data_IF_882459254041
#
_entry.id   IF_882459254041
#
_cell.length_a   1.000
_cell.length_b   1.000
_cell.length_c   1.000
_cell.angle_alpha   90.00
_cell.angle_beta   90.00
_cell.angle_gamma   90.00
#
_symmetry.space_group_name_H-M   'P 1'
#
loop_
_entity.id
_entity.type
_entity.pdbx_description
1 polymer ?
#
# COMPACT_ATOMS: atom_id res chain seq x y z
N UNK A 1 -8.24 -26.50 6.78
CA UNK A 1 -7.54 -25.78 6.93
C UNK A 1 -8.40 -24.75 6.71
N UNK A 2 -8.72 -23.21 8.01
CA UNK A 2 -9.08 -22.43 8.19
C UNK A 2 -9.13 -21.57 6.96
N UNK A 3 -10.36 -21.66 6.50
CA UNK A 3 -10.87 -20.80 5.51
C UNK A 3 -11.52 -19.67 5.45
N UNK A 4 -11.27 -18.86 6.94
CA UNK A 4 -11.12 -17.65 7.03
C UNK A 4 -10.32 -16.82 6.13
N UNK A 5 -11.15 -15.62 5.93
CA UNK A 5 -10.44 -14.51 5.41
C UNK A 5 -9.53 -13.60 6.55
N UNK A 6 -8.59 -13.35 6.01
CA UNK A 6 -7.98 -12.44 6.82
C UNK A 6 -7.53 -11.03 6.46
N UNK A 7 -8.22 -9.78 7.01
CA UNK A 7 -7.72 -8.76 6.44
C UNK A 7 -6.85 -8.06 7.51
N UNK A 8 -5.64 -7.60 7.12
CA UNK A 8 -4.61 -7.57 7.45
C UNK A 8 -4.10 -6.07 7.56
N UNK A 9 -3.07 -4.90 8.58
CA UNK A 9 -2.85 -3.91 8.30
C UNK A 9 -1.44 -3.68 9.09
N UNK A 10 -0.67 -2.50 8.79
CA UNK A 10 0.91 -2.26 9.23
C UNK A 10 0.37 -0.87 10.09
N UNK A 11 0.44 -0.37 11.44
CA UNK A 11 1.14 0.95 11.51
C UNK A 11 1.96 0.96 12.22
N UNK A 12 3.17 1.89 11.99
CA UNK A 12 4.51 1.47 12.84
C UNK A 12 4.78 3.40 12.85
N UNK A 13 5.45 3.79 13.84
CA UNK A 13 5.85 5.20 14.67
C UNK A 13 4.80 5.85 14.85
N UNK A 14 3.39 5.51 15.48
CA UNK A 14 2.13 6.28 15.65
C UNK A 14 1.97 7.06 14.27
N UNK A 15 2.02 6.61 13.17
CA UNK A 15 1.65 7.48 11.65
C UNK A 15 0.30 7.66 11.82
N UNK A 16 -0.09 6.34 12.05
CA UNK A 16 -1.74 6.33 12.25
C UNK A 16 -2.10 6.19 13.68
N UNK A 17 -3.87 6.26 13.84
CA UNK A 17 -4.53 5.39 15.22
C UNK A 17 -5.15 4.50 14.22
N UNK A 18 -5.62 3.11 14.97
CA UNK A 18 -6.96 2.54 14.69
C UNK A 18 -8.42 3.14 14.56
N UNK A 19 -8.96 3.18 13.77
CA UNK A 19 -10.13 3.97 13.32
C UNK A 19 -11.45 3.68 14.58
N UNK A 20 -12.16 4.17 15.21
CA UNK A 20 -13.46 3.92 16.28
C UNK A 20 -14.34 3.50 14.89
N UNK A 21 -14.25 3.61 13.97
CA UNK A 21 -16.27 3.30 12.90
C UNK A 21 -15.60 2.43 12.23
N UNK A 22 -14.66 1.95 12.76
CA UNK A 22 -14.46 0.11 11.57
C UNK A 22 -15.63 -0.73 11.71
N UNK A 23 -16.17 -1.03 11.03
CA UNK A 23 -17.05 -2.19 11.11
C UNK A 23 -16.49 -3.78 11.08
N UNK A 24 -16.56 -4.79 12.09
CA UNK A 24 -16.18 -5.85 11.95
C UNK A 24 -16.76 -7.42 11.73
N UNK A 25 -16.69 -7.26 10.32
CA UNK A 25 -17.76 -9.32 10.63
C UNK A 25 -17.01 -10.31 11.62
N UNK A 26 -17.81 -11.12 12.10
CA UNK A 26 -17.14 -12.02 13.06
C UNK A 26 -16.48 -13.22 12.82
N UNK A 27 -16.56 -13.68 10.99
CA UNK A 27 -16.50 -14.55 10.00
C UNK A 27 -15.02 -13.80 9.73
N UNK A 28 -14.51 -12.96 9.90
CA UNK A 28 -13.39 -12.80 9.45
C UNK A 28 -12.29 -12.34 10.78
N UNK A 29 -11.27 -12.83 10.20
CA UNK A 29 -10.17 -12.70 11.14
C UNK A 29 -9.22 -11.24 10.88
N UNK A 30 -8.87 -10.26 11.99
CA UNK A 30 -8.11 -9.10 11.78
C UNK A 30 -6.63 -9.15 12.77
N UNK A 31 -5.98 -8.70 12.06
CA UNK A 31 -4.46 -8.45 11.98
C UNK A 31 -3.84 -7.31 11.84
N UNK A 32 -3.04 -6.51 13.28
CA UNK A 32 -2.96 -5.66 13.18
C UNK A 32 -0.69 -6.01 13.61
N UNK A 33 -0.29 -5.54 12.38
CA UNK A 33 1.15 -5.41 12.92
C UNK A 33 1.82 -4.44 13.12
N UNK A 34 2.77 -4.00 14.34
CA UNK A 34 2.99 -2.66 14.88
C UNK A 34 4.19 -2.82 15.66
N UNK A 35 5.19 -1.66 15.60
CA UNK A 35 6.28 -1.49 16.72
C UNK A 35 5.63 -1.25 17.81
N UNK A 36 4.74 -1.36 18.61
CA UNK A 36 4.02 -0.87 19.57
C UNK A 36 3.57 0.23 20.19
N UNK A 37 3.94 1.15 18.72
CA UNK A 37 3.64 2.90 19.09
C UNK A 37 2.24 3.39 19.09
N UNK A 38 1.35 2.34 19.08
CA UNK A 38 -0.31 2.42 18.60
C UNK A 38 -0.90 2.09 19.81
N UNK A 39 -2.39 2.17 20.66
CA UNK A 39 -3.00 1.50 21.36
C UNK A 39 -3.91 0.63 20.43
N UNK A 40 -3.57 -0.37 21.58
CA UNK A 40 -4.97 -1.92 21.03
C UNK A 40 -5.92 -1.27 21.09
N UNK A 41 -7.11 -1.95 19.88
CA UNK A 41 -8.17 -1.32 19.77
C UNK A 41 -8.93 -2.22 18.96
N UNK A 42 -10.05 -2.67 19.21
CA UNK A 42 -10.91 -3.97 18.53
C UNK A 42 -10.34 -5.06 18.80
N UNK A 43 -11.25 -5.78 17.26
CA UNK A 43 -10.88 -7.41 17.77
C UNK A 43 -9.24 -7.45 16.79
N UNK A 44 -8.69 -6.50 16.48
CA UNK A 44 -6.97 -7.01 16.13
C UNK A 44 -6.07 -7.97 16.58
N UNK A 45 -5.81 -9.06 16.07
CA UNK A 45 -4.58 -9.56 16.77
C UNK A 45 -3.36 -8.86 16.81
N UNK A 46 -2.42 -8.45 17.74
CA UNK A 46 -1.66 -7.45 17.15
C UNK A 46 -0.71 -8.53 17.47
N UNK A 47 0.16 -8.03 15.87
CA UNK A 47 1.92 -8.73 16.16
C UNK A 47 2.89 -8.05 15.85
N UNK A 48 3.93 -8.66 15.91
CA UNK A 48 5.44 -7.61 15.85
C UNK A 48 5.44 -7.45 14.67
N UNK A 49 6.11 -6.77 13.92
CA UNK A 49 6.77 -6.50 12.40
C UNK A 49 8.12 -7.22 12.32
N UNK A 50 7.89 -8.54 11.59
CA UNK A 50 9.14 -9.64 11.37
C UNK A 50 9.93 -8.82 10.33
N UNK A 51 10.49 -7.49 10.52
CA UNK A 51 11.55 -6.84 9.30
C UNK A 51 12.42 -5.60 10.19
N UNK A 52 13.53 -6.08 10.58
CA UNK A 52 14.02 -5.00 11.34
C UNK A 52 14.81 -3.84 10.27
N UNK A 53 14.50 -3.13 9.11
CA UNK A 53 14.45 -2.52 8.21
C UNK A 53 14.69 -1.02 8.98
N UNK A 54 15.47 -0.30 8.97
CA UNK A 54 16.12 1.14 9.80
C UNK A 54 14.65 2.26 9.61
N UNK A 55 14.23 1.96 8.00
CA UNK A 55 13.09 3.04 7.44
C UNK A 55 11.93 2.23 8.37
N UNK A 56 11.31 2.87 8.91
CA UNK A 56 9.81 2.60 9.26
C UNK A 56 8.34 2.35 8.12
N UNK A 57 8.60 3.05 6.79
CA UNK A 57 8.07 2.92 5.97
C UNK A 57 8.19 1.43 5.19
N UNK A 58 9.66 1.13 5.19
CA UNK A 58 10.17 -0.46 4.65
C UNK A 58 9.77 -1.32 5.33
N UNK A 59 9.71 -1.18 6.77
CA UNK A 59 8.81 -1.99 7.48
C UNK A 59 7.72 -2.50 7.77
N UNK A 60 6.73 -0.99 6.77
CA UNK A 60 5.31 -1.52 6.89
C UNK A 60 5.21 -2.22 6.03
N UNK A 61 5.96 -1.68 4.67
CA UNK A 61 5.80 -1.95 3.30
C UNK A 61 6.23 -3.55 3.25
N UNK A 62 7.04 -3.71 4.09
CA UNK A 62 7.20 -5.52 3.99
C UNK A 62 6.51 -6.58 4.19
N UNK A 63 5.48 -5.93 5.25
CA UNK A 63 4.29 -6.95 5.77
C UNK A 63 3.39 -6.60 4.54
N UNK A 64 2.82 -5.59 3.93
CA UNK A 64 2.16 -5.28 2.58
C UNK A 64 2.63 -6.33 1.50
N UNK A 65 3.55 -6.03 1.46
CA UNK A 65 4.71 -6.69 -0.01
C UNK A 65 4.61 -8.40 0.29
N UNK A 66 5.05 -9.07 1.91
CA UNK A 66 5.11 -10.40 1.97
C UNK A 66 4.19 -10.71 2.86
N UNK A 67 3.15 -10.63 2.42
CA UNK A 67 1.98 -11.50 3.17
C UNK A 67 2.26 -12.94 3.62
N UNK A 68 2.95 -13.57 2.28
CA UNK A 68 3.55 -15.04 2.19
C UNK A 68 4.79 -15.43 3.25
N UNK A 69 4.54 -14.54 4.03
CA UNK A 69 6.21 -14.59 4.98
C UNK A 69 5.15 -14.35 6.32
N UNK A 70 4.09 -14.51 6.48
CA UNK A 70 3.45 -13.85 7.72
C UNK A 70 2.11 -14.60 8.30
N UNK A 71 1.57 -14.96 6.57
CA UNK A 71 0.41 -16.11 6.82
C UNK A 71 0.70 -17.69 6.21
N UNK A 72 0.03 -18.34 6.58
CA UNK A 72 -0.08 -19.93 5.93
C UNK A 72 -0.04 -19.80 4.13
N UNK A 73 0.55 -20.89 3.44
CA UNK A 73 -0.12 -20.79 2.04
C UNK A 73 -1.46 -21.22 2.29
N UNK A 74 -2.19 -20.87 1.01
CA UNK A 74 -3.70 -20.98 0.72
C UNK A 74 -4.61 -19.87 1.47
N UNK A 75 -3.82 -18.63 2.37
CA UNK A 75 -4.66 -18.01 3.16
C UNK A 75 -5.47 -17.18 2.05
N UNK A 76 -6.72 -16.42 2.04
CA UNK A 76 -7.17 -15.83 1.37
C UNK A 76 -6.72 -14.52 2.43
N UNK A 77 -6.35 -13.70 1.51
CA UNK A 77 -5.67 -12.23 2.83
C UNK A 77 -6.14 -11.23 1.74
N UNK A 78 -6.50 -9.78 2.74
CA UNK A 78 -6.78 -8.60 2.07
C UNK A 78 -6.13 -7.57 3.03
N UNK A 79 -5.41 -6.60 1.96
CA UNK A 79 -4.40 -5.74 3.12
C UNK A 79 -4.86 -4.53 2.89
N UNK A 80 -4.72 -3.79 4.01
CA UNK A 80 -5.82 -2.52 4.17
C UNK A 80 -4.57 -1.55 4.60
N UNK A 81 -4.45 -0.15 4.14
CA UNK A 81 -3.52 0.97 4.59
C UNK A 81 -4.32 1.43 6.32
N UNK A 82 -3.66 1.71 6.74
CA UNK A 82 -4.38 1.76 8.53
C UNK A 82 -4.85 2.97 8.27
N UNK A 83 -5.06 4.13 7.44
CA UNK A 83 -5.61 5.42 7.84
C UNK A 83 -7.14 5.30 6.72
N UNK A 84 -7.79 3.63 6.52
CA UNK A 84 -8.83 3.41 5.99
C UNK A 84 -10.09 2.91 6.71
N UNK A 85 -10.70 3.49 6.38
CA UNK A 85 -12.08 3.01 7.43
C UNK A 85 -12.63 1.83 7.09
N UNK A 86 -13.29 0.52 7.34
CA UNK A 86 -13.87 -0.81 6.92
C UNK A 86 -14.85 -0.38 7.42
N UNK A 87 -16.27 -0.41 6.14
CA UNK A 87 -17.29 -0.25 5.83
C UNK A 87 -17.92 -1.76 5.77
N UNK A 88 -19.50 -1.86 6.24
CA UNK A 88 -20.20 -3.24 5.64
C UNK A 88 -19.90 -3.84 4.18
N UNK A 89 -20.21 -2.50 3.32
CA UNK A 89 -19.86 -2.89 2.22
C UNK A 89 -18.10 -2.89 1.32
N UNK A 90 -17.44 -2.79 2.76
CA UNK A 90 -15.68 -2.78 2.26
C UNK A 90 -15.75 -4.23 1.97
N UNK A 91 -16.10 -5.06 3.41
CA UNK A 91 -16.52 -6.43 4.00
C UNK A 91 -16.66 -7.43 2.86
N UNK A 92 -18.08 -7.05 2.47
CA UNK A 92 -18.54 -7.63 1.29
C UNK A 92 -17.73 -7.78 0.34
N UNK A 93 -17.40 -6.66 0.06
CA UNK A 93 -16.69 -6.77 -1.14
C UNK A 93 -15.46 -7.41 -1.06
N UNK A 94 -15.09 -7.86 0.29
CA UNK A 94 -13.69 -8.44 0.36
C UNK A 94 -13.80 -9.99 0.41
N UNK A 95 -14.98 -10.92 0.53
CA UNK A 95 -15.83 -11.55 -0.25
C UNK A 95 -15.35 -12.06 -1.46
N UNK A 96 -16.11 -11.11 -2.44
CA UNK A 96 -16.59 -11.28 -3.57
C UNK A 96 -15.48 -11.31 -4.39
N UNK A 97 -13.85 -10.22 -4.12
CA UNK A 97 -12.95 -9.81 -4.92
C UNK A 97 -11.71 -10.96 -4.31
N UNK A 98 -12.05 -11.84 -3.28
CA UNK A 98 -11.14 -12.86 -3.30
C UNK A 98 -11.64 -14.29 -3.93
N UNK A 99 -13.24 -13.88 -4.62
CA UNK A 99 -12.69 -15.29 -5.93
C UNK A 99 -11.45 -15.01 -6.92
N UNK A 100 -11.47 -13.93 -7.18
CA UNK A 100 -10.37 -14.08 -7.98
C UNK A 100 -8.99 -13.89 -6.79
N UNK A 101 -8.05 -14.51 -7.71
CA UNK A 101 -6.76 -14.92 -6.99
C UNK A 101 -5.99 -13.55 -6.97
N UNK A 102 -6.03 -12.80 -7.40
CA UNK A 102 -5.38 -11.13 -7.08
C UNK A 102 -6.46 -10.20 -7.79
N UNK A 103 -6.51 -9.54 -6.75
CA UNK A 103 -7.02 -8.22 -7.03
C UNK A 103 -6.57 -6.76 -6.26
N UNK A 104 -6.98 -5.85 -7.62
CA UNK A 104 -5.96 -4.55 -6.98
C UNK A 104 -7.46 -3.53 -7.54
N UNK A 105 -7.37 -2.27 -7.05
CA UNK A 105 -8.00 -1.18 -7.66
C UNK A 105 -6.77 -0.32 -8.71
N UNK A 106 -7.45 0.38 -10.27
CA UNK A 106 -6.65 1.32 -10.45
C UNK A 106 -6.70 2.57 -10.32
N UNK A 107 -5.96 3.50 -10.33
CA UNK A 107 -6.07 4.66 -10.41
C UNK A 107 -6.75 5.59 -11.26
N UNK A 108 -7.77 6.40 -10.69
CA UNK A 108 -8.35 7.60 -12.06
C UNK A 108 -7.54 8.23 -12.52
N UNK A 109 -6.32 8.71 -12.10
CA UNK A 109 -5.76 10.07 -12.47
C UNK A 109 -4.47 9.84 -13.30
N UNK A 110 -3.96 8.31 -13.01
CA UNK A 110 -2.45 8.18 -13.22
C UNK A 110 -2.83 6.90 -14.37
N UNK A 111 -2.34 7.78 -15.49
CA UNK A 111 -2.27 6.52 -16.44
C UNK A 111 -0.90 5.40 -17.09
N UNK A 112 -0.32 6.31 -16.24
CA UNK A 112 1.50 5.95 -16.72
C UNK A 112 2.15 6.11 -15.71
N UNK A 113 3.72 5.46 -16.04
CA UNK A 113 4.66 5.57 -15.04
C UNK A 113 5.49 6.74 -15.19
N UNK A 114 5.34 7.30 -15.63
CA UNK A 114 5.87 8.59 -15.43
C UNK A 114 5.10 9.96 -14.42
N UNK A 115 4.21 9.72 -14.82
CA UNK A 115 2.70 10.53 -13.74
C UNK A 115 3.63 9.71 -12.50
N UNK A 116 3.35 8.62 -12.02
CA UNK A 116 3.59 7.85 -10.64
C UNK A 116 5.22 8.06 -10.14
N UNK A 117 6.00 8.47 -10.90
CA UNK A 117 7.03 9.08 -10.64
C UNK A 117 7.29 10.67 -10.17
N UNK A 118 7.10 11.34 -10.84
CA UNK A 118 6.85 12.85 -10.60
C UNK A 118 5.86 12.98 -9.48
N UNK A 119 4.52 11.72 -9.27
CA UNK A 119 3.96 12.06 -7.47
C UNK A 119 5.29 11.54 -6.68
N UNK A 120 5.90 11.18 -6.86
CA UNK A 120 7.01 9.98 -6.02
C UNK A 120 7.59 11.70 -5.50
N UNK A 121 7.75 12.68 -6.27
CA UNK A 121 9.06 13.81 -6.06
C UNK A 121 7.99 14.63 -5.05
N UNK A 122 6.85 14.71 -5.49
CA UNK A 122 6.23 16.05 -4.80
C UNK A 122 6.15 15.84 -2.99
N UNK A 123 6.17 14.35 -2.77
CA UNK A 123 5.83 13.97 -1.08
C UNK A 123 7.36 13.94 -0.62
N UNK A 124 8.23 14.44 -1.45
CA UNK A 124 9.54 13.43 -1.32
C UNK A 124 9.79 12.13 -0.65
N UNK A 125 9.14 11.37 -1.64
CA UNK A 125 8.90 10.23 -1.41
C UNK A 125 10.34 9.40 -2.20
N UNK A 126 11.10 10.19 -3.19
CA UNK A 126 12.32 9.97 -4.06
C UNK A 126 13.12 11.25 -4.00
N UNK A 127 14.40 11.11 -4.22
CA UNK A 127 15.28 12.03 -4.95
C UNK A 127 14.86 11.45 -6.69
N UNK A 128 15.77 12.99 -7.44
CA UNK A 128 16.18 12.71 -8.69
C UNK A 128 16.88 11.59 -9.18
N UNK A 129 18.04 11.70 -8.02
CA UNK A 129 18.97 10.04 -8.23
C UNK A 129 18.26 8.79 -8.21
N UNK A 130 17.45 8.99 -7.36
CA UNK A 130 16.82 7.22 -6.85
C UNK A 130 15.19 7.41 -8.04
N UNK A 131 15.02 8.23 -8.83
CA UNK A 131 13.57 8.51 -9.89
C UNK A 131 14.93 7.78 -10.78
N UNK A 132 15.76 8.15 -11.22
CA UNK A 132 17.01 8.12 -12.33
C UNK A 132 17.40 6.42 -12.30
N UNK A 133 17.86 6.04 -10.76
CA UNK A 133 18.45 4.50 -10.61
C UNK A 133 17.35 3.61 -10.64
N UNK A 134 15.90 3.61 -10.12
CA UNK A 134 15.11 2.61 -10.05
C UNK A 134 14.50 2.57 -11.93
N UNK A 135 14.60 3.78 -12.96
CA UNK A 135 14.27 3.74 -14.15
C UNK A 135 15.07 3.09 -14.79
N UNK A 136 16.69 3.41 -14.67
CA UNK A 136 17.45 2.25 -15.30
C UNK A 136 16.97 0.80 -14.53
N UNK A 137 17.58 0.36 -13.91
CA UNK A 137 17.35 -0.73 -13.13
C UNK A 137 15.91 -1.74 -13.81
N UNK A 138 14.86 -0.89 -13.96
CA UNK A 138 14.05 -1.61 -14.76
C UNK A 138 13.63 -1.96 -15.54
N UNK A 139 14.22 -0.64 -16.69
CA UNK A 139 14.44 -1.07 -18.06
C UNK A 139 15.45 -1.83 -18.47
N UNK A 140 16.51 -2.22 -17.35
CA UNK A 140 17.54 -3.20 -17.87
C UNK A 140 17.14 -4.88 -17.58
N UNK A 141 16.07 -4.92 -16.79
CA UNK A 141 15.29 -6.42 -16.56
C UNK A 141 14.08 -6.24 -17.81
N UNK A 142 13.65 -5.52 -18.66
CA UNK A 142 12.86 -5.45 -19.92
C UNK A 142 11.61 -5.28 -19.25
N UNK A 143 11.35 -4.21 -18.33
CA UNK A 143 10.47 -3.73 -18.23
C UNK A 143 9.77 -2.87 -19.18
N UNK A 144 8.76 -2.79 -19.73
CA UNK A 144 7.56 -2.16 -20.28
C UNK A 144 7.16 -0.86 -19.79
N UNK A 145 7.40 0.09 -19.79
CA UNK A 145 7.10 1.23 -19.49
C UNK A 145 5.44 1.83 -20.04
N UNK A 146 5.17 0.91 -21.34
CA UNK A 146 3.98 1.91 -21.89
C UNK A 146 2.67 0.35 -21.37
N UNK A 147 3.21 -0.69 -20.87
CA UNK A 147 2.14 -1.40 -20.03
C UNK A 147 1.96 -1.11 -18.47
N UNK A 148 1.81 -0.08 -17.76
CA UNK A 148 1.71 0.36 -16.69
C UNK A 148 0.28 -0.09 -16.47
N UNK A 149 0.08 -0.79 -15.13
CA UNK A 149 -0.97 -1.07 -14.45
C UNK A 149 -2.25 0.05 -13.61
N UNK A 150 -0.95 0.88 -13.76
CA UNK A 150 -1.80 2.19 -12.52
C UNK A 150 -2.46 1.25 -11.19
N UNK A 151 -1.37 0.98 -10.42
CA UNK A 151 -1.91 0.24 -9.04
C UNK A 151 -2.34 1.63 -8.32
N UNK A 152 -3.57 1.37 -7.53
CA UNK A 152 -4.13 1.44 -6.29
C UNK A 152 -4.04 0.43 -5.07
N UNK A 153 -2.77 0.55 -3.98
CA UNK A 153 -2.28 -0.26 -3.25
C UNK A 153 -2.89 0.34 -1.66
N UNK A 154 -4.07 0.77 -1.56
CA UNK A 154 -4.71 0.63 -0.30
C UNK A 154 -5.36 -0.22 0.09
N UNK A 155 -5.61 -0.71 -0.92
CA UNK A 155 -5.92 -2.69 -0.25
C UNK A 155 -5.82 -3.29 -1.79
N UNK A 156 -5.52 -4.59 -0.95
CA UNK A 156 -4.86 -5.60 -1.82
C UNK A 156 -5.81 -6.88 -1.71
N UNK A 157 -6.47 -7.81 -2.60
CA UNK A 157 -7.08 -9.33 -2.27
C UNK A 157 -6.09 -10.08 -2.99
N UNK A 158 -5.56 -10.77 -2.10
CA UNK A 158 -4.73 -12.09 -3.23
C UNK A 158 -5.07 -13.76 -1.59
N UNK A 159 -5.09 -14.21 -2.68
CA UNK A 159 -4.83 -15.82 -2.57
C UNK A 159 -2.98 -15.82 -2.64
N UNK A 160 -3.00 -16.74 -1.39
CA UNK A 160 -1.48 -16.60 -1.47
C UNK A 160 -0.95 -18.19 -1.51
N UNK A 161 -0.93 -18.02 -2.70
CA UNK A 161 -0.17 -19.46 -3.59
C UNK A 161 1.84 -19.50 -3.87
N UNK A 162 1.78 -20.45 -4.49
CA UNK A 162 3.06 -20.32 -4.89
C UNK A 162 3.74 -19.19 -6.33
N UNK A 163 2.68 -18.66 -7.22
CA UNK A 163 2.61 -17.75 -7.46
C UNK A 163 3.09 -16.44 -7.06
N UNK A 164 2.05 -16.22 -5.83
CA UNK A 164 2.17 -15.10 -5.01
C UNK A 164 3.07 -14.63 -4.41
N UNK A 165 3.82 -16.23 -3.81
CA UNK A 165 5.01 -15.88 -3.21
C UNK A 165 6.73 -15.43 -3.92
N UNK A 166 6.74 -16.28 -5.53
CA UNK A 166 7.22 -15.30 -6.79
C UNK A 166 7.49 -14.01 -6.40
N UNK A 167 5.86 -13.86 -6.90
CA UNK A 167 5.60 -12.29 -6.74
C UNK A 167 6.06 -11.39 -5.89
N UNK A 168 5.66 -11.88 -4.39
CA UNK A 168 5.94 -11.09 -3.26
C UNK A 168 7.27 -11.12 -3.23
N UNK A 169 8.47 -12.16 -3.14
CA UNK A 169 9.69 -11.79 -3.49
C UNK A 169 10.46 -10.82 -3.82
N UNK A 170 10.21 -10.72 -5.18
CA UNK A 170 10.45 -10.54 -6.62
C UNK A 170 9.51 -8.64 -6.57
N UNK A 171 8.91 -8.41 -5.91
CA UNK A 171 8.44 -6.83 -5.43
C UNK A 171 8.98 -6.51 -4.20
N UNK A 172 9.35 -7.26 -3.12
CA UNK A 172 10.19 -6.49 -2.37
C UNK A 172 11.61 -6.31 -3.05
N UNK A 173 11.89 -7.22 -3.43
CA UNK A 173 13.44 -6.70 -4.11
C UNK A 173 13.46 -5.51 -4.78
N UNK A 174 12.49 -5.34 -5.42
CA UNK A 174 12.57 -4.16 -6.04
C UNK A 174 11.81 -2.77 -5.50
N UNK A 175 10.75 -3.21 -4.26
CA UNK A 175 10.70 -2.45 -3.28
C UNK A 175 11.89 -1.39 -2.91
N UNK A 176 12.95 -2.03 -2.75
CA UNK A 176 14.23 -1.61 -1.67
C UNK A 176 15.26 -0.74 -2.81
N UNK A 177 15.10 -0.31 -3.93
CA UNK A 177 15.68 0.40 -4.95
C UNK A 177 15.17 1.47 -5.46
N UNK A 178 16.05 2.60 -5.47
CA UNK A 178 15.28 3.83 -5.25
C UNK A 178 14.46 4.05 -4.39
N UNK A 179 12.89 4.77 -5.12
CA UNK A 179 11.38 5.63 -4.86
C UNK A 179 10.99 4.98 -3.40
N UNK A 180 10.52 4.95 -2.51
CA UNK A 180 9.65 4.59 -1.34
C UNK A 180 8.23 4.37 -1.94
N UNK A 181 7.81 4.92 -2.83
CA UNK A 181 6.66 4.13 -3.64
C UNK A 181 6.98 2.98 -4.02
N UNK A 182 5.78 2.04 -3.54
CA UNK A 182 5.39 0.73 -3.98
C UNK A 182 4.86 0.23 -4.83
N UNK A 183 4.09 1.47 -5.77
CA UNK A 183 3.20 0.68 -7.07
C UNK A 183 3.95 0.54 -8.15
N UNK A 184 5.10 1.53 -8.14
CA UNK A 184 6.24 1.26 -9.16
C UNK A 184 7.49 -0.10 -9.05
N UNK A 185 7.44 -0.44 -8.02
CA UNK A 185 7.94 -2.11 -8.08
C UNK A 185 6.89 -2.85 -8.02
N UNK A 186 5.65 -2.64 -7.12
CA UNK A 186 4.26 -3.39 -7.79
C UNK A 186 4.59 -3.80 -9.33
N UNK A 187 4.55 -2.77 -10.44
CA UNK A 187 4.33 -3.32 -11.41
C UNK A 187 5.47 -4.23 -12.21
N UNK A 188 6.36 -3.66 -11.08
CA UNK A 188 8.03 -4.04 -12.57
C UNK A 188 7.55 -5.63 -11.66
N UNK A 189 7.16 -6.04 -10.48
CA UNK A 189 7.19 -7.83 -9.84
C UNK A 189 6.21 -7.88 -11.26
N UNK A 190 4.89 -7.56 -11.09
CA UNK A 190 4.11 -8.24 -11.88
C UNK A 190 4.33 -8.51 -13.45
N UNK A 191 5.04 -7.68 -14.07
CA UNK A 191 5.67 -7.69 -15.90
C UNK A 191 6.35 -8.69 -15.39
N UNK A 192 7.20 -8.88 -14.37
CA UNK A 192 7.99 -10.04 -14.59
C UNK A 192 7.87 -11.39 -14.17
N UNK A 193 7.00 -11.23 -13.92
CA UNK A 193 6.60 -12.61 -12.97
C UNK A 193 5.00 -13.02 -13.82
N UNK A 194 4.61 -11.84 -15.03
CA UNK A 194 3.68 -12.16 -15.71
C UNK A 194 2.09 -12.55 -15.01
N UNK A 195 2.29 -11.73 -13.39
CA UNK A 195 1.26 -12.04 -12.98
C UNK A 195 -0.33 -11.41 -13.29
N UNK A 196 -1.60 -12.26 -13.61
CA UNK A 196 -2.44 -11.65 -14.09
C UNK A 196 -3.52 -11.26 -13.03
N UNK A 197 -3.95 -9.66 -12.83
CA UNK A 197 -4.83 -9.21 -11.87
C UNK A 197 -5.88 -9.04 -12.97
N UNK A 198 -7.21 -9.42 -11.29
CA UNK A 198 -8.19 -8.37 -11.60
C UNK A 198 -8.35 -7.02 -11.03
N UNK A 199 -8.52 -6.45 -12.01
CA UNK A 199 -8.13 -5.30 -12.05
C UNK A 199 -9.50 -4.43 -11.69
N UNK A 200 -10.14 -3.39 -10.44
CA UNK A 200 -11.08 -2.97 -10.66
C UNK A 200 -10.87 -1.31 -10.48
N UNK A 201 -12.22 -0.75 -11.68
CA UNK A 201 -11.85 0.35 -12.41
C UNK A 201 -12.09 1.21 -11.10
N UNK A 202 -11.86 2.79 -11.16
CA UNK A 202 -11.71 3.31 -10.27
C UNK A 202 -12.61 4.47 -9.49
N UNK A 203 -13.72 4.59 -10.31
CA UNK A 203 -14.73 5.35 -10.52
C UNK A 203 -15.90 4.68 -9.46
N UNK A 204 -15.24 4.11 -8.79
CA UNK A 204 -16.22 3.29 -7.46
C UNK A 204 -15.22 3.05 -6.10
N UNK A 205 -13.86 3.59 -6.05
CA UNK A 205 -13.15 3.65 -4.63
C UNK A 205 -13.81 4.80 -4.16
N UNK A 206 -14.16 6.09 -4.71
CA UNK A 206 -14.90 6.66 -3.53
C UNK A 206 -16.09 6.24 -3.35
N UNK A 207 -17.15 5.17 -4.22
CA UNK A 207 -18.59 4.74 -3.88
C UNK A 207 -18.47 3.68 -2.69
N UNK A 208 -17.76 2.44 -3.07
CA UNK A 208 -17.92 1.07 -2.40
C UNK A 208 -16.91 0.57 -1.93
N UNK A 209 -15.51 1.28 -1.48
CA UNK A 209 -14.77 0.36 -1.25
C UNK A 209 -14.31 1.02 0.37
N UNK A 210 -14.39 2.80 0.57
CA UNK A 210 -14.02 3.50 1.67
C UNK A 210 -15.40 4.42 1.98
N UNK A 211 -16.13 4.30 1.34
CA UNK A 211 -16.58 6.07 1.13
C UNK A 211 -18.45 5.38 0.59
N UNK A 212 -19.10 5.54 2.33
CA UNK A 212 -20.54 6.00 2.16
C UNK A 212 -20.25 7.68 1.63
N UNK A 213 -20.98 8.05 0.58
CA UNK A 213 -20.96 9.23 -0.34
C UNK A 213 -21.05 10.77 0.55
N UNK A 214 -21.34 10.03 1.97
CA UNK A 214 -21.20 12.01 2.94
C UNK A 214 -19.33 10.91 3.79
N UNK A 215 -18.74 9.82 3.99
CA UNK A 215 -17.81 9.65 4.47
C UNK A 215 -16.29 9.25 4.08
N UNK A 216 -16.41 9.94 3.39
CA UNK A 216 -14.34 10.26 3.25
C UNK A 216 -13.71 10.32 4.51
N UNK A 217 -13.81 9.36 5.62
CA UNK A 217 -12.98 9.16 6.46
C UNK A 217 -11.58 8.36 6.56
N UNK A 218 -10.52 9.26 5.90
CA UNK A 218 -9.61 9.41 5.56
C UNK A 218 -8.93 9.95 7.11
N UNK A 219 -8.81 9.50 7.91
CA UNK A 219 -7.69 10.05 9.27
C UNK A 219 -7.07 10.27 8.50
N UNK A 220 -6.56 11.76 8.90
CA UNK A 220 -5.74 12.62 8.53
C UNK A 220 -3.99 11.84 9.15
N UNK A 221 -3.26 11.77 8.80
CA UNK A 221 -2.25 11.13 9.67
C UNK A 221 -2.03 12.07 10.80
N UNK A 222 -1.78 11.74 11.83
CA UNK A 222 -1.67 12.18 13.16
C UNK A 222 0.29 12.95 12.96
N UNK A 223 0.96 12.46 12.88
CA UNK A 223 2.56 12.76 12.40
C UNK A 223 3.01 13.45 11.75
N UNK A 224 2.82 15.22 11.66
CA UNK A 224 3.78 15.75 10.65
C UNK A 224 3.63 17.22 10.74
N UNK A 225 4.22 17.68 10.59
CA UNK A 225 4.19 19.58 10.15
C UNK A 225 3.69 19.97 8.74
N UNK A 226 2.61 20.78 8.56
CA UNK A 226 2.52 20.85 7.14
C UNK A 226 3.21 21.89 6.52
N UNK A 227 3.80 21.45 5.67
CA UNK A 227 4.89 22.03 4.92
C UNK A 227 3.85 22.28 3.40
N UNK A 228 4.41 23.90 2.83
CA UNK A 228 3.89 23.70 1.85
C UNK A 228 4.81 23.44 0.23
N UNK A 229 4.46 22.48 -0.89
CA UNK A 229 5.16 21.67 -1.76
C UNK A 229 4.39 22.40 -2.97
N UNK A 230 4.93 23.15 -3.72
CA UNK A 230 4.82 23.63 -5.18
C UNK A 230 4.97 22.74 -5.92
N UNK A 231 3.82 22.09 -6.50
CA UNK A 231 3.46 20.61 -7.29
C UNK A 231 3.36 21.25 -9.03
N UNK A 232 3.79 20.50 -9.89
CA UNK A 232 3.48 20.77 -11.15
C UNK A 232 2.24 21.11 -11.63
N UNK A 233 2.46 22.13 -12.30
CA UNK A 233 1.49 23.49 -12.77
C UNK A 233 1.46 24.31 -11.43
N UNK A 234 2.18 24.71 -10.88
CA UNK A 234 2.10 25.57 -10.08
C UNK A 234 0.65 25.96 -8.87
N UNK A 235 0.71 24.69 -8.76
CA UNK A 235 -0.43 24.62 -7.48
C UNK A 235 0.32 23.96 -5.83
N UNK A 236 -0.70 24.94 -5.31
CA UNK A 236 0.21 24.53 -4.15
C UNK A 236 -0.77 23.92 -3.72
N UNK A 237 0.47 22.64 -2.77
CA UNK A 237 -0.29 21.73 -1.99
C UNK A 237 0.72 21.54 -0.62
N UNK A 238 -0.09 21.44 -0.25
CA UNK A 238 -0.19 21.74 1.68
C UNK A 238 0.28 19.97 2.25
N UNK A 239 1.19 19.52 2.52
CA UNK A 239 1.84 18.47 2.95
C UNK A 239 2.01 18.57 4.62
N UNK A 240 1.69 17.38 4.86
CA UNK A 240 2.24 17.17 6.12
C UNK A 240 3.45 16.70 6.12
N UNK A 241 4.70 17.30 6.66
CA UNK A 241 5.90 16.50 6.98
C UNK A 241 6.09 15.71 7.83
N UNK A 242 5.74 14.45 7.77
CA UNK A 242 6.22 13.45 8.79
C UNK A 242 7.48 13.74 9.69
N UNK A 243 7.87 13.63 11.12
CA UNK A 243 8.97 14.08 11.68
C UNK A 243 10.07 13.76 11.33
N UNK A 244 9.66 11.89 11.06
CA UNK A 244 11.02 10.98 10.45
C UNK A 244 11.38 11.20 8.89
N UNK A 245 10.96 12.16 8.34
CA UNK A 245 11.37 12.86 6.89
C UNK A 245 12.77 13.57 7.30
N UNK A 246 12.95 14.30 8.12
CA UNK A 246 13.88 15.14 8.77
C UNK A 246 15.40 14.59 8.20
N UNK A 247 15.48 13.56 7.78
CA UNK A 247 16.80 13.20 7.50
C UNK A 247 17.14 13.59 5.83
N UNK A 248 15.78 14.05 5.13
CA UNK A 248 15.78 14.42 3.81
C UNK A 248 15.77 15.59 3.76
N UNK A 249 15.81 16.44 4.46
CA UNK A 249 15.74 18.11 4.79
C UNK A 249 17.32 19.02 3.97
N UNK A 250 17.85 17.85 3.78
CA UNK A 250 19.36 18.29 2.51
C UNK A 250 18.63 18.58 0.92
N UNK A 251 17.84 19.40 0.54
CA UNK A 251 17.51 20.39 -0.48
C UNK A 251 18.23 21.63 -0.33
N UNK A 252 19.48 21.90 -0.66
CA UNK A 252 20.03 23.13 -1.09
C UNK A 252 19.97 23.11 -2.08
#
# INVERSE_FOLDING_TARGET
>A
MDSRIVIYSCITNGYDEIPDEHYYDPDIKYVMFTDGTIKKKGPWEFREIPCDHPCHRRRSAYVKINPHKVFPYGTKTVWLDGCYVMTPKFVDNCKKYLEHRFTIMRHCEKFNYYEEILESFLPSMCTFDEAIEVSKTIRDVGYNFKEYCSPVLASIWRVLDQDMYTFGDLWWKYSLIGTNRDQISFDTARQLTKTELQIIENAWIKKEAYIDENNIKRHNHLAGEVGIVFGYQGKKYRKKLHPQNGHRQQWR
#
